data_IF_381019636727
#
_entry.id   IF_381019636727
#
_cell.length_a   1.000
_cell.length_b   1.000
_cell.length_c   1.000
_cell.angle_alpha   90.00
_cell.angle_beta   90.00
_cell.angle_gamma   90.00
#
_symmetry.space_group_name_H-M   'P 1'
#
loop_
_entity.id
_entity.type
_entity.pdbx_description
1 polymer ?
#
# COMPACT_ATOMS: atom_id res chain seq x y z
N UNK A 1 5.83 18.15 1.46
CA UNK A 1 7.07 18.05 1.35
C UNK A 1 7.10 19.11 0.21
N UNK A 2 8.04 20.29 0.40
CA UNK A 2 8.36 21.15 -0.80
C UNK A 2 9.53 20.98 -1.70
N UNK A 3 9.32 20.75 -3.34
CA UNK A 3 9.89 20.15 -4.09
C UNK A 3 11.91 20.43 -3.97
N UNK A 4 11.87 20.98 -3.98
CA UNK A 4 13.62 21.81 -3.49
C UNK A 4 14.37 19.93 -2.38
N UNK A 5 13.53 19.95 -1.29
CA UNK A 5 13.54 19.19 -0.42
C UNK A 5 13.51 17.80 -1.10
N UNK A 6 12.37 17.08 -1.70
CA UNK A 6 11.80 16.12 -2.05
C UNK A 6 13.08 15.61 -3.18
N UNK A 7 13.86 16.66 -4.18
CA UNK A 7 14.56 16.25 -4.99
C UNK A 7 16.45 16.48 -4.67
N UNK A 8 16.12 16.57 -3.33
CA UNK A 8 17.59 16.61 -2.73
C UNK A 8 18.82 15.60 -2.39
N UNK A 9 19.40 15.37 -3.22
CA UNK A 9 20.40 14.20 -2.83
C UNK A 9 21.83 15.05 -2.02
N UNK A 10 22.26 13.81 -1.50
CA UNK A 10 23.74 13.50 -0.82
C UNK A 10 24.45 13.50 -1.72
N UNK A 11 25.90 13.76 -1.01
CA UNK A 11 27.16 13.88 -1.76
C UNK A 11 27.50 12.71 -2.83
N UNK A 12 26.70 11.45 -2.55
CA UNK A 12 26.41 10.18 -3.32
C UNK A 12 25.86 10.22 -4.83
N UNK A 13 24.83 11.58 -4.85
CA UNK A 13 23.77 11.25 -5.83
C UNK A 13 22.86 10.39 -5.31
N UNK A 14 22.54 9.79 -3.57
CA UNK A 14 21.28 9.52 -3.32
C UNK A 14 20.43 10.86 -2.79
N UNK A 15 19.07 9.98 -2.90
CA UNK A 15 18.08 11.23 -2.50
C UNK A 15 18.02 10.89 -0.66
N UNK A 16 18.40 12.06 -0.46
CA UNK A 16 18.52 12.51 1.29
C UNK A 16 17.36 11.74 2.17
N UNK A 17 16.55 12.18 1.03
CA UNK A 17 15.25 11.65 2.13
C UNK A 17 14.19 10.40 0.72
N UNK A 18 15.36 9.38 1.30
CA UNK A 18 14.82 8.11 0.60
C UNK A 18 13.79 7.42 1.11
N UNK A 19 13.70 7.21 2.44
CA UNK A 19 12.94 6.87 2.98
C UNK A 19 11.12 6.36 2.80
N UNK A 20 10.64 6.40 1.63
CA UNK A 20 9.19 6.71 1.58
C UNK A 20 8.20 6.04 2.68
N UNK A 21 7.48 6.54 3.21
CA UNK A 21 6.19 5.77 3.96
C UNK A 21 5.09 4.94 3.06
N UNK A 22 4.89 4.09 3.24
CA UNK A 22 3.79 3.05 2.82
C UNK A 22 2.43 3.15 3.35
N UNK A 23 2.47 3.40 5.08
CA UNK A 23 1.28 3.21 5.34
C UNK A 23 1.35 2.04 6.54
N UNK A 24 2.37 1.26 6.28
CA UNK A 24 2.41 -0.12 7.19
C UNK A 24 3.10 0.13 8.42
N UNK A 25 2.64 -0.12 9.67
CA UNK A 25 3.41 0.72 10.94
C UNK A 25 2.77 -0.63 12.10
N UNK A 26 3.99 -0.93 13.07
CA UNK A 26 3.53 -1.46 14.22
C UNK A 26 4.00 -0.70 15.60
N UNK A 27 3.07 -0.99 16.28
CA UNK A 27 2.88 0.01 17.53
C UNK A 27 2.50 -1.09 18.78
N UNK A 28 3.03 -0.55 19.45
CA UNK A 28 3.00 -1.24 21.36
C UNK A 28 1.56 -0.95 21.78
N UNK A 29 0.81 -1.58 21.47
CA UNK A 29 -0.49 -1.06 22.39
C UNK A 29 -1.11 0.24 23.63
N UNK A 30 0.32 -0.04 24.56
CA UNK A 30 0.34 0.72 25.69
C UNK A 30 0.58 2.15 24.93
N UNK A 31 1.32 2.65 24.25
CA UNK A 31 1.93 3.60 23.39
C UNK A 31 0.14 4.29 22.55
N UNK A 32 -0.41 3.38 21.91
CA UNK A 32 -1.82 3.73 21.29
C UNK A 32 -2.48 4.11 22.61
N UNK A 33 -2.40 3.61 23.83
CA UNK A 33 -3.60 4.08 24.86
C UNK A 33 -3.43 5.32 25.63
N UNK A 34 -1.94 5.22 26.02
CA UNK A 34 -1.75 6.79 26.72
C UNK A 34 -2.02 8.00 25.67
N UNK A 35 -1.97 7.67 24.40
CA UNK A 35 -1.99 8.70 23.13
C UNK A 35 -3.71 9.28 23.46
N UNK A 36 -4.09 7.70 23.07
CA UNK A 36 -6.00 8.34 22.91
C UNK A 36 -6.36 8.78 24.25
N UNK A 37 -5.39 8.51 25.51
CA UNK A 37 -5.82 9.36 26.77
C UNK A 37 -5.43 10.38 27.16
N UNK A 38 -4.52 10.62 26.16
CA UNK A 38 -3.84 12.36 26.20
C UNK A 38 -5.05 13.54 26.13
N UNK A 39 -4.86 14.80 27.10
CA UNK A 39 -6.07 15.50 26.56
C UNK A 39 -5.62 16.36 25.42
N UNK A 40 -4.65 16.63 25.22
CA UNK A 40 -3.95 16.79 23.70
C UNK A 40 -4.58 15.94 22.21
N UNK A 41 -4.59 14.71 22.42
CA UNK A 41 -4.70 13.81 21.29
C UNK A 41 -3.62 14.48 20.32
N UNK A 42 -4.38 13.75 18.74
CA UNK A 42 -3.01 14.40 17.32
C UNK A 42 -3.30 15.48 16.91
N UNK A 43 -2.79 16.02 16.06
CA UNK A 43 -2.93 17.50 15.62
C UNK A 43 -4.13 17.69 14.60
N UNK A 44 -4.82 18.18 13.99
CA UNK A 44 -5.55 18.22 13.36
C UNK A 44 -4.71 19.57 12.10
N UNK A 45 -4.74 18.56 10.63
CA UNK A 45 -4.33 18.71 9.46
C UNK A 45 -5.80 19.26 8.51
N UNK A 46 -5.53 20.22 8.26
CA UNK A 46 -7.02 21.20 7.30
C UNK A 46 -6.40 20.99 5.89
N UNK A 47 -7.19 20.28 4.73
CA UNK A 47 -7.43 20.09 3.73
C UNK A 47 -8.83 20.99 2.99
N UNK A 48 -8.61 22.27 2.05
CA UNK A 48 -9.62 22.74 1.35
C UNK A 48 -10.19 21.63 0.39
N UNK A 49 -11.55 21.80 0.17
CA UNK A 49 -12.20 20.60 -0.24
C UNK A 49 -13.10 21.57 -1.14
N UNK A 50 -13.61 20.86 -2.12
CA UNK A 50 -15.11 21.06 -2.94
C UNK A 50 -15.95 20.29 -2.70
N UNK A 51 -16.79 20.38 -1.84
CA UNK A 51 -17.56 19.20 -1.31
C UNK A 51 -19.16 19.98 -1.29
N UNK A 52 -19.93 19.02 -2.65
CA UNK A 52 -21.44 19.30 -3.06
C UNK A 52 -22.63 19.33 -1.83
N UNK A 53 -22.75 19.85 -1.95
CA UNK A 53 -23.69 20.92 -0.83
C UNK A 53 -25.33 21.32 -1.22
N UNK A 54 -26.16 21.44 -0.10
CA UNK A 54 -27.59 21.94 -0.87
C UNK A 54 -27.61 23.21 -0.40
N UNK A 55 -27.97 24.33 -1.12
CA UNK A 55 -28.30 25.54 -1.05
C UNK A 55 -29.21 25.84 -0.13
N UNK A 56 -29.55 27.16 0.30
CA UNK A 56 -30.78 27.74 0.91
C UNK A 56 -31.76 27.03 0.28
N UNK A 57 -32.04 27.22 -1.28
CA UNK A 57 -33.51 27.23 -1.85
C UNK A 57 -34.03 25.56 -1.71
N UNK A 58 -32.85 24.70 -1.50
CA UNK A 58 -33.05 23.24 -1.60
C UNK A 58 -32.27 22.79 -2.92
N UNK A 59 -31.73 22.95 -3.65
CA UNK A 59 -30.92 22.89 -4.75
C UNK A 59 -29.45 22.57 -4.95
N UNK A 60 -29.14 20.73 -5.45
CA UNK A 60 -28.37 20.37 -5.38
C UNK A 60 -27.13 21.34 -5.97
N UNK A 61 -25.75 21.54 -5.57
CA UNK A 61 -24.61 22.53 -5.93
C UNK A 61 -23.43 21.68 -5.54
N UNK A 62 -22.59 21.72 -7.11
CA UNK A 62 -21.53 21.54 -7.41
C UNK A 62 -20.47 22.49 -7.59
N UNK A 63 -19.54 23.03 -6.12
CA UNK A 63 -18.87 24.33 -6.34
C UNK A 63 -17.78 23.77 -7.33
N UNK A 64 -17.47 25.09 -7.69
CA UNK A 64 -16.11 25.32 -8.66
C UNK A 64 -14.64 25.35 -8.10
N UNK A 65 -15.21 26.25 -6.76
CA UNK A 65 -13.96 26.48 -6.11
C UNK A 65 -14.17 26.05 -4.66
N UNK A 66 -13.11 25.57 -4.07
CA UNK A 66 -13.43 24.87 -2.36
C UNK A 66 -14.05 25.58 -1.53
N UNK A 67 -15.34 25.35 -1.23
CA UNK A 67 -15.82 25.25 -0.44
C UNK A 67 -15.84 24.99 1.62
N UNK A 68 -15.41 24.14 1.64
CA UNK A 68 -15.63 23.18 2.79
C UNK A 68 -13.93 23.05 3.00
N UNK A 69 -13.50 22.82 4.94
CA UNK A 69 -12.38 22.59 5.43
C UNK A 69 -12.46 21.35 5.91
N UNK A 70 -11.49 20.08 5.39
CA UNK A 70 -11.69 18.80 5.98
C UNK A 70 -11.03 18.49 6.69
N UNK A 71 -10.99 18.13 8.09
CA UNK A 71 -9.95 18.26 9.81
C UNK A 71 -9.72 16.57 9.01
N UNK A 72 -8.47 16.41 8.98
CA UNK A 72 -7.88 15.07 9.06
C UNK A 72 -6.59 15.19 10.37
N UNK A 73 -6.58 13.56 10.48
CA UNK A 73 -5.65 13.32 11.76
C UNK A 73 -4.90 12.58 10.91
N UNK A 74 -3.43 12.22 11.32
CA UNK A 74 -2.67 11.20 10.38
C UNK A 74 -2.14 10.45 11.55
N UNK A 75 -2.06 8.66 11.53
CA UNK A 75 -1.81 8.13 12.45
C UNK A 75 -0.19 8.13 12.69
N UNK A 76 0.84 8.77 11.69
CA UNK A 76 2.11 8.57 11.68
C UNK A 76 2.74 9.74 12.11
N UNK A 77 1.47 10.98 12.83
CA UNK A 77 1.96 12.08 13.20
C UNK A 77 2.26 11.33 15.11
N UNK A 78 2.05 10.41 15.12
CA UNK A 78 2.35 9.18 16.72
C UNK A 78 4.11 9.11 16.38
N UNK A 79 4.74 8.88 15.35
CA UNK A 79 6.11 8.89 15.65
C UNK A 79 7.11 9.12 15.80
N UNK A 80 6.86 11.07 16.08
CA UNK A 80 7.59 11.94 16.91
C UNK A 80 7.54 11.77 18.64
N UNK A 81 6.14 11.10 18.63
CA UNK A 81 6.13 10.92 19.98
C UNK A 81 6.28 9.43 21.17
N UNK A 82 6.87 8.93 19.88
CA UNK A 82 7.57 7.29 20.05
C UNK A 82 8.69 7.10 21.00
N UNK A 83 9.06 7.20 21.85
CA UNK A 83 10.73 6.67 22.89
C UNK A 83 11.42 6.60 21.88
N UNK A 84 10.99 5.08 20.77
CA UNK A 84 11.77 4.28 20.24
C UNK A 84 11.07 4.12 19.00
N UNK A 85 11.96 4.15 18.08
CA UNK A 85 11.10 3.84 16.85
C UNK A 85 12.70 3.32 15.77
N UNK A 86 11.74 2.52 15.02
CA UNK A 86 12.35 1.57 14.13
C UNK A 86 11.97 1.21 12.86
N UNK A 87 12.98 1.75 11.62
CA UNK A 87 12.26 1.57 9.98
C UNK A 87 13.03 0.24 9.67
N UNK A 88 11.85 -0.53 8.76
CA UNK A 88 11.85 -2.01 8.12
C UNK A 88 11.92 -1.30 6.52
N UNK A 89 13.14 -1.73 5.58
CA UNK A 89 12.78 -1.07 4.65
C UNK A 89 12.62 -2.48 3.97
N UNK A 90 12.19 -2.60 2.75
CA UNK A 90 11.75 -3.62 2.25
C UNK A 90 11.61 -3.11 0.65
N UNK A 91 12.00 -4.39 -0.38
CA UNK A 91 12.09 -3.97 -2.18
C UNK A 91 10.45 -3.70 -2.05
N UNK A 92 10.18 -2.38 -3.20
CA UNK A 92 8.61 -1.91 -3.45
C UNK A 92 7.72 -3.15 -3.74
N UNK A 93 8.75 -4.00 -4.77
CA UNK A 93 7.79 -5.09 -5.25
C UNK A 93 6.92 -6.21 -4.74
N UNK A 94 7.86 -6.42 -3.78
CA UNK A 94 7.50 -7.85 -2.57
C UNK A 94 6.50 -7.05 -1.68
N UNK A 95 6.18 -5.92 -1.43
CA UNK A 95 5.34 -5.22 -0.27
C UNK A 95 4.73 -4.05 -0.71
N UNK A 96 4.32 -3.56 -2.03
CA UNK A 96 4.28 -2.53 -2.15
C UNK A 96 3.30 -2.02 -3.72
N UNK A 97 1.98 -2.59 -3.78
CA UNK A 97 1.22 -2.37 -5.17
C UNK A 97 -0.27 -1.31 -4.85
N UNK A 98 -0.34 0.37 -4.23
CA UNK A 98 -1.26 0.65 -4.25
C UNK A 98 -2.47 0.98 -5.56
N UNK A 99 -3.72 1.13 -4.94
CA UNK A 99 -4.88 1.44 -5.84
C UNK A 99 -5.40 3.05 -5.76
N UNK A 100 -5.31 3.81 -6.14
CA UNK A 100 -5.36 5.22 -6.06
C UNK A 100 -5.98 6.50 -6.97
N UNK A 101 -5.55 5.97 -7.97
CA UNK A 101 -5.72 6.72 -9.17
C UNK A 101 -6.89 5.70 -10.21
N UNK A 102 -7.42 6.50 -10.99
CA UNK A 102 -8.17 5.70 -11.68
C UNK A 102 -8.05 5.01 -13.05
N UNK A 103 -8.69 4.24 -13.61
CA UNK A 103 -7.77 3.54 -14.84
C UNK A 103 -7.33 4.05 -15.94
N UNK A 104 -7.60 5.03 -16.05
CA UNK A 104 -7.15 6.46 -17.03
C UNK A 104 -5.27 6.55 -16.76
N UNK A 105 -5.25 6.26 -15.93
CA UNK A 105 -4.02 6.99 -14.97
C UNK A 105 -2.80 5.63 -15.72
N UNK A 106 -1.64 5.86 -15.52
CA UNK A 106 -0.21 4.59 -15.84
C UNK A 106 0.04 4.05 -14.47
N UNK A 107 -0.49 5.00 -13.31
CA UNK A 107 0.42 4.21 -12.36
C UNK A 107 -0.40 4.17 -10.66
N UNK A 108 -0.19 3.03 -10.21
CA UNK A 108 -1.27 3.06 -9.32
C UNK A 108 -2.72 3.19 -9.28
N UNK A 109 -2.94 2.39 -10.17
CA UNK A 109 -4.31 1.20 -10.74
C UNK A 109 -4.53 0.05 -10.68
N UNK A 110 -6.25 0.12 -10.41
CA UNK A 110 -5.96 -1.38 -10.37
C UNK A 110 -5.14 -2.58 -11.28
N UNK A 111 -5.27 -1.95 -12.81
CA UNK A 111 -4.46 -2.87 -13.72
C UNK A 111 -3.13 -2.50 -12.84
N UNK A 112 -2.37 -1.39 -12.72
CA UNK A 112 -0.96 -1.52 -12.24
C UNK A 112 -0.76 -2.89 -10.49
N UNK A 113 -1.64 -2.52 -10.46
CA UNK A 113 -2.00 -3.59 -8.52
C UNK A 113 -2.15 -4.73 -8.98
N UNK A 114 -2.63 -5.18 -9.89
CA UNK A 114 -3.19 -6.76 -10.28
C UNK A 114 -2.01 -7.26 -10.41
N UNK A 115 -1.23 -6.60 -12.14
CA UNK A 115 0.41 -6.89 -12.44
C UNK A 115 1.59 -7.13 -11.57
N UNK A 116 1.50 -6.27 -10.71
CA UNK A 116 2.54 -5.95 -9.40
C UNK A 116 2.44 -7.30 -8.64
N UNK A 117 1.11 -7.78 -8.31
CA UNK A 117 0.92 -8.75 -7.62
C UNK A 117 1.42 -10.59 -8.23
N UNK A 118 0.83 -10.21 -9.77
CA UNK A 118 1.26 -11.75 -10.79
C UNK A 118 2.16 -11.69 -10.72
N UNK A 119 3.14 -10.71 -10.93
CA UNK A 119 4.22 -10.13 -10.60
C UNK A 119 5.36 -10.89 -9.64
N UNK A 120 4.83 -10.71 -8.58
CA UNK A 120 5.62 -10.95 -7.30
C UNK A 120 4.86 -12.56 -7.14
N UNK A 121 3.83 -13.09 -7.25
CA UNK A 121 3.93 -14.62 -7.58
C UNK A 121 4.12 -15.20 -8.61
N UNK A 122 4.60 -15.03 -9.85
CA UNK A 122 5.25 -15.59 -10.66
C UNK A 122 7.11 -15.61 -9.98
N UNK A 123 7.37 -15.02 -9.63
CA UNK A 123 8.63 -14.89 -8.91
C UNK A 123 8.62 -15.78 -7.95
N UNK A 124 7.58 -15.94 -7.22
CA UNK A 124 8.04 -16.77 -5.97
C UNK A 124 7.60 -18.94 -6.33
N UNK A 125 6.49 -18.71 -7.74
CA UNK A 125 6.44 -20.02 -8.93
C UNK A 125 7.72 -20.58 -8.88
N UNK A 126 8.25 -19.72 -9.71
CA UNK A 126 9.38 -19.24 -10.62
C UNK A 126 11.17 -20.03 -9.09
N UNK A 127 10.83 -19.41 -8.05
CA UNK A 127 11.93 -19.97 -7.10
C UNK A 127 11.35 -21.36 -6.26
N UNK A 128 9.98 -21.53 -6.61
CA UNK A 128 9.65 -23.21 -5.78
C UNK A 128 9.92 -24.14 -7.37
N UNK A 129 10.42 -23.50 -8.12
CA UNK A 129 11.04 -24.18 -10.05
C UNK A 129 9.97 -24.76 -10.43
N UNK A 130 8.88 -23.91 -10.30
CA UNK A 130 7.49 -24.01 -11.45
C UNK A 130 7.78 -23.14 -12.96
N UNK A 131 8.03 -23.53 -13.74
CA UNK A 131 8.02 -22.98 -15.24
C UNK A 131 6.55 -22.26 -15.39
N UNK A 132 6.50 -20.48 -15.40
CA UNK A 132 5.71 -20.25 -15.96
C UNK A 132 5.66 -19.28 -17.44
N UNK A 133 4.86 -19.47 -18.21
CA UNK A 133 4.58 -19.00 -19.45
C UNK A 133 4.76 -17.29 -20.01
N UNK A 134 5.38 -17.04 -20.64
CA UNK A 134 5.43 -15.37 -20.67
C UNK A 134 4.07 -15.32 -20.80
N UNK A 135 3.46 -14.04 -20.49
CA UNK A 135 2.16 -12.89 -20.85
C UNK A 135 1.21 -13.70 -19.99
N UNK A 136 1.12 -14.69 -19.31
CA UNK A 136 0.36 -15.35 -18.43
C UNK A 136 0.08 -14.86 -16.97
N UNK A 137 -1.08 -14.53 -16.73
CA UNK A 137 -1.12 -14.04 -15.18
C UNK A 137 -1.60 -15.08 -14.33
N UNK A 138 -0.81 -15.42 -13.00
CA UNK A 138 -0.80 -16.07 -12.31
C UNK A 138 -0.80 -15.39 -10.75
N UNK A 139 -1.96 -16.00 -9.98
CA UNK A 139 -2.54 -15.17 -8.46
C UNK A 139 -2.20 -16.70 -7.83
N UNK A 140 -1.64 -16.45 -6.68
CA UNK A 140 -2.31 -17.00 -5.34
C UNK A 140 -2.76 -16.76 -4.44
N UNK A 141 -3.97 -17.63 -3.99
CA UNK A 141 -4.60 -17.13 -2.57
C UNK A 141 -3.53 -17.15 -1.53
N UNK A 142 -3.80 -16.89 -0.15
CA UNK A 142 -2.98 -16.71 0.88
C UNK A 142 -3.53 -18.28 1.66
N UNK A 143 -4.67 -18.77 1.60
CA UNK A 143 -4.79 -20.36 1.85
C UNK A 143 -3.90 -21.14 1.10
N UNK A 144 -3.40 -21.27 0.24
CA UNK A 144 -2.48 -21.66 -0.80
C UNK A 144 -1.28 -21.40 0.03
N UNK A 145 -0.40 -20.03 -0.25
CA UNK A 145 0.27 -19.73 0.44
C UNK A 145 0.33 -18.50 0.89
N UNK A 146 0.83 -18.23 2.39
CA UNK A 146 0.70 -16.55 2.77
C UNK A 146 2.27 -15.94 2.09
N UNK A 147 3.00 -16.48 2.24
CA UNK A 147 4.40 -16.27 1.74
C UNK A 147 5.40 -17.06 1.31
N UNK A 148 6.44 -17.11 0.08
CA UNK A 148 7.29 -17.66 -0.79
C UNK A 148 8.13 -18.87 0.33
N UNK A 149 8.54 -18.81 1.63
CA UNK A 149 8.30 -19.97 2.50
C UNK A 149 7.63 -20.72 2.39
N UNK A 150 6.29 -20.50 2.94
CA UNK A 150 5.40 -21.31 2.86
C UNK A 150 4.82 -21.92 1.36
N UNK A 151 5.06 -21.13 0.44
CA UNK A 151 5.33 -21.75 -0.68
C UNK A 151 5.91 -22.89 -1.05
N UNK A 152 7.54 -22.59 -0.90
CA UNK A 152 8.25 -23.68 -0.55
C UNK A 152 8.19 -24.93 0.04
N UNK A 153 7.75 -25.00 0.84
CA UNK A 153 7.49 -26.26 1.80
C UNK A 153 6.24 -27.02 1.10
N UNK A 154 5.48 -26.48 0.26
CA UNK A 154 4.67 -27.22 -0.38
C UNK A 154 4.99 -28.43 -1.56
N UNK A 155 4.37 -29.33 -1.74
CA UNK A 155 4.90 -30.53 -2.67
C UNK A 155 3.71 -30.51 -4.23
N UNK A 156 2.72 -29.89 -4.01
CA UNK A 156 1.58 -29.54 -5.21
C UNK A 156 1.87 -28.31 -5.82
N UNK A 157 2.70 -27.61 -5.53
CA UNK A 157 3.31 -26.73 -6.64
C UNK A 157 3.19 -27.32 -8.00
N UNK A 158 2.58 -26.52 -9.19
CA UNK A 158 2.81 -26.91 -10.41
C UNK A 158 4.20 -26.71 -10.95
N UNK A 159 4.46 -27.94 -11.88
CA UNK A 159 5.98 -28.12 -12.73
C UNK A 159 6.30 -26.95 -13.79
N UNK A 160 4.80 -26.69 -14.28
CA UNK A 160 4.50 -25.45 -15.22
C UNK A 160 2.97 -25.09 -15.61
N UNK A 161 3.31 -24.02 -15.66
CA UNK A 161 1.86 -23.14 -16.10
C UNK A 161 1.65 -22.38 -17.45
N UNK A 162 1.01 -22.93 -18.46
CA UNK A 162 0.79 -22.16 -19.53
C UNK A 162 -0.73 -21.20 -20.13
N UNK A 163 -1.51 -21.12 -19.06
CA UNK A 163 -2.63 -20.56 -19.05
C UNK A 163 -2.84 -19.43 -17.86
N UNK A 164 -3.69 -18.36 -17.33
CA UNK A 164 -4.25 -17.90 -16.38
C UNK A 164 -4.33 -18.69 -15.44
N UNK A 165 -3.49 -18.89 -14.21
CA UNK A 165 -3.99 -19.65 -13.19
C UNK A 165 -4.22 -18.94 -11.89
N UNK A 166 -5.35 -19.12 -10.71
CA UNK A 166 -5.18 -18.82 -9.64
C UNK A 166 -4.95 -20.18 -8.91
N UNK A 167 -3.96 -20.28 -7.99
CA UNK A 167 -3.52 -21.64 -7.03
C UNK A 167 -4.28 -21.27 -5.59
N UNK A 168 -5.39 -21.82 -5.04
CA UNK A 168 -5.79 -22.14 -4.75
C UNK A 168 -6.32 -23.34 -3.39
N UNK A 169 -6.28 -23.50 -2.49
CA UNK A 169 -6.18 -24.76 -1.58
C UNK A 169 -7.41 -25.63 -2.07
N UNK A 170 -7.23 -26.80 -2.33
CA UNK A 170 -8.38 -27.92 -3.13
C UNK A 170 -9.28 -27.58 -1.91
N UNK A 171 -10.87 -27.19 -1.87
CA UNK A 171 -11.72 -27.50 -0.65
C UNK A 171 -11.63 -29.02 -0.44
N UNK A 172 -11.49 -29.17 0.86
CA UNK A 172 -11.56 -31.01 0.89
C UNK A 172 -10.76 -31.22 1.54
N UNK A 173 -8.66 -31.64 1.61
CA UNK A 173 -7.90 -32.43 2.20
C UNK A 173 -7.65 -32.31 3.96
#
# INVERSE_FOLDING_TARGET
MPNDLAMSEDAQGQLKFWAANIAVHVFQRRFLQEIANSASGLPYHFAHKQVAHIDHQGNPVEPDVPNAIKFERFIFDLLPLAQRTLTVEAARESVFAPVKNASSANFSTPRTSRRGISELHRSWLQQAGCSVADEVTVEIHPTYAVDLPHLLERSDVPDQITENTYLVHPEGS
#
